data_IF_355226354434
#
_entry.id   IF_355226354434
#
_cell.length_a   1.000
_cell.length_b   1.000
_cell.length_c   1.000
_cell.angle_alpha   90.00
_cell.angle_beta   90.00
_cell.angle_gamma   90.00
#
_symmetry.space_group_name_H-M   'P 1'
#
loop_
_entity.id
_entity.type
_entity.pdbx_description
1 polymer ?
#
# COMPACT_ATOMS: atom_id res chain seq x y z
N UNK A 1 -2.47 23.26 -27.89
CA UNK A 1 -1.44 22.59 -27.26
C UNK A 1 -2.52 21.99 -25.93
N UNK A 2 -3.28 20.25 -27.19
CA UNK A 2 -3.99 19.56 -26.02
C UNK A 2 -3.37 19.23 -24.91
N UNK A 3 -4.52 19.04 -24.11
CA UNK A 3 -4.52 18.97 -22.54
C UNK A 3 -5.29 17.28 -22.51
N UNK A 4 -4.36 16.52 -23.11
CA UNK A 4 -4.59 15.31 -22.76
C UNK A 4 -5.59 14.67 -21.53
N UNK A 5 -6.74 14.83 -21.12
CA UNK A 5 -7.71 14.44 -20.27
C UNK A 5 -7.67 13.09 -20.10
N UNK A 6 -6.67 12.53 -19.31
CA UNK A 6 -6.21 10.82 -19.00
C UNK A 6 -7.92 10.53 -18.28
N UNK A 7 -8.89 9.75 -18.60
CA UNK A 7 -10.06 9.47 -18.43
C UNK A 7 -9.58 8.24 -17.65
N UNK A 8 -10.10 8.41 -16.38
CA UNK A 8 -9.68 7.11 -15.54
C UNK A 8 -10.48 6.25 -15.16
N UNK A 9 -12.03 5.96 -16.23
CA UNK A 9 -12.92 5.58 -15.44
C UNK A 9 -12.83 4.32 -16.08
N UNK A 10 -11.89 3.49 -16.93
CA UNK A 10 -11.68 2.03 -17.10
C UNK A 10 -10.67 1.00 -17.62
N UNK A 11 -9.60 1.51 -16.27
CA UNK A 11 -7.96 0.42 -15.93
C UNK A 11 -9.16 -0.72 -15.44
N UNK A 12 -8.81 -1.50 -16.66
CA UNK A 12 -9.00 -3.41 -16.32
C UNK A 12 -7.60 -3.94 -15.43
N UNK A 13 -8.40 -4.78 -14.67
CA UNK A 13 -7.23 -5.85 -13.56
C UNK A 13 -6.59 -6.46 -14.38
N UNK A 14 -6.43 -6.38 -15.72
CA UNK A 14 -5.64 -7.32 -16.37
C UNK A 14 -4.59 -6.05 -17.01
N UNK A 15 -4.28 -4.92 -16.47
CA UNK A 15 -3.35 -4.01 -16.71
C UNK A 15 -2.23 -3.69 -14.97
N UNK A 16 -2.81 -4.48 -14.49
CA UNK A 16 -2.38 -4.81 -13.17
C UNK A 16 -1.16 -6.03 -13.26
N UNK A 17 -1.65 -6.72 -13.35
CA UNK A 17 -0.83 -7.95 -13.39
C UNK A 17 0.25 -7.76 -14.50
N UNK A 18 -0.59 -7.23 -15.81
CA UNK A 18 0.65 -6.48 -16.52
C UNK A 18 1.84 -5.75 -16.12
N UNK A 19 1.13 -4.90 -15.35
CA UNK A 19 2.09 -3.77 -15.20
C UNK A 19 3.36 -4.49 -13.91
N UNK A 20 2.55 -5.40 -13.14
CA UNK A 20 3.86 -5.75 -12.19
C UNK A 20 4.46 -7.22 -13.23
N UNK A 21 4.02 -7.40 -14.47
CA UNK A 21 4.71 -8.04 -15.25
C UNK A 21 5.66 -7.13 -16.22
N UNK A 22 5.39 -5.90 -16.64
CA UNK A 22 6.03 -5.04 -17.42
C UNK A 22 7.05 -4.49 -16.26
N UNK A 23 7.87 -4.76 -15.45
CA UNK A 23 8.98 -4.48 -14.57
C UNK A 23 10.32 -4.54 -15.80
N UNK A 24 9.90 -4.65 -16.81
CA UNK A 24 11.15 -4.24 -17.78
C UNK A 24 10.72 -3.96 -19.26
N UNK A 25 10.77 -2.40 -19.27
CA UNK A 25 10.67 -1.36 -20.45
C UNK A 25 10.75 0.09 -19.72
N UNK A 26 11.68 -0.14 -18.76
CA UNK A 26 12.83 1.11 -18.37
C UNK A 26 13.68 0.33 -17.22
N UNK A 27 14.93 0.55 -17.42
CA UNK A 27 16.10 -0.20 -16.92
C UNK A 27 16.11 0.57 -15.50
N UNK A 28 15.43 0.98 -14.38
CA UNK A 28 15.80 0.90 -13.53
C UNK A 28 16.99 0.07 -12.38
N UNK A 29 18.45 0.49 -12.48
CA UNK A 29 18.99 -0.25 -12.31
C UNK A 29 18.77 -0.43 -10.64
N UNK A 30 17.44 -0.62 -9.84
CA UNK A 30 17.76 -1.16 -8.45
C UNK A 30 17.93 -2.59 -7.85
N UNK A 31 18.92 -2.58 -7.54
CA UNK A 31 19.30 -3.97 -6.60
C UNK A 31 18.39 -4.14 -5.96
N UNK A 32 18.05 -4.99 -5.46
CA UNK A 32 17.24 -5.23 -3.80
C UNK A 32 17.42 -4.97 -3.06
N UNK A 33 19.14 -5.03 -2.58
CA UNK A 33 19.14 -3.85 -1.73
C UNK A 33 19.25 -2.89 -1.69
N UNK A 34 19.21 -1.56 -2.64
CA UNK A 34 18.59 -0.48 -3.01
C UNK A 34 16.98 -0.55 -2.92
N UNK A 35 16.26 -1.69 -3.01
CA UNK A 35 15.18 -1.36 -3.24
C UNK A 35 14.52 -1.33 -1.45
N UNK A 36 15.40 -2.62 -0.88
CA UNK A 36 15.05 -2.52 0.46
C UNK A 36 15.41 -1.51 1.43
N UNK A 37 17.21 -0.63 1.15
CA UNK A 37 17.27 0.40 1.88
C UNK A 37 15.86 1.22 1.53
N UNK A 38 15.24 1.72 -0.07
CA UNK A 38 14.43 2.82 -0.10
C UNK A 38 13.05 2.17 0.62
N UNK A 39 12.76 1.05 0.42
CA UNK A 39 11.42 0.75 1.58
C UNK A 39 12.10 1.25 3.09
N UNK A 40 12.79 0.93 3.49
CA UNK A 40 13.10 1.03 4.90
C UNK A 40 13.16 2.61 5.18
N UNK A 41 13.68 3.32 4.30
CA UNK A 41 13.64 5.03 4.42
C UNK A 41 12.31 5.47 4.80
N UNK A 42 11.33 4.87 3.35
CA UNK A 42 10.50 5.12 3.05
C UNK A 42 9.46 4.88 4.50
N UNK A 43 9.49 3.56 5.17
CA UNK A 43 8.65 3.36 6.34
C UNK A 43 8.91 3.94 7.69
N UNK A 44 10.23 4.87 7.74
CA UNK A 44 10.72 5.13 8.22
C UNK A 44 10.37 7.18 8.33
N UNK A 45 9.80 7.29 7.31
CA UNK A 45 9.60 9.00 6.45
C UNK A 45 8.40 9.27 7.41
N UNK A 46 8.39 10.35 8.35
CA UNK A 46 6.86 11.24 8.79
C UNK A 46 5.87 11.30 7.65
N UNK A 47 4.75 11.08 8.04
CA UNK A 47 3.62 11.25 7.08
C UNK A 47 2.82 12.52 6.35
N UNK A 48 3.31 13.59 7.65
CA UNK A 48 3.15 15.03 7.85
C UNK A 48 3.16 15.82 6.59
N UNK A 49 4.81 14.57 5.82
CA UNK A 49 5.20 16.09 4.75
C UNK A 49 4.36 14.96 3.25
N UNK A 50 4.45 13.99 3.00
CA UNK A 50 4.03 13.43 1.80
C UNK A 50 2.74 13.06 1.66
N UNK A 51 1.65 13.17 2.78
CA UNK A 51 0.44 13.19 2.42
C UNK A 51 -0.58 14.59 2.60
N UNK A 52 0.55 15.60 1.47
CA UNK A 52 -0.12 16.73 1.19
C UNK A 52 -1.50 17.06 1.10
N UNK A 53 -2.24 17.28 2.13
CA UNK A 53 -3.94 17.58 1.55
C UNK A 53 -4.31 16.27 2.69
N UNK A 54 -3.81 16.21 3.45
CA UNK A 54 -4.47 15.15 4.50
C UNK A 54 -6.21 16.06 4.99
N UNK A 55 -7.16 15.32 5.17
CA UNK A 55 -8.35 16.04 5.50
C UNK A 55 -7.90 16.34 7.25
N UNK A 56 -8.52 17.40 7.20
CA UNK A 56 -8.70 18.36 9.03
C UNK A 56 -8.94 17.48 10.21
N UNK A 57 -10.02 16.55 9.77
CA UNK A 57 -10.41 15.64 10.58
C UNK A 57 -9.22 14.02 10.85
N UNK A 58 -8.89 13.34 9.69
CA UNK A 58 -8.07 13.06 9.84
C UNK A 58 -6.65 13.55 10.20
N UNK A 59 -6.24 14.62 10.12
CA UNK A 59 -4.90 15.48 10.94
C UNK A 59 -5.30 15.22 12.21
N UNK A 60 -6.78 15.91 13.15
CA UNK A 60 -6.87 15.98 14.56
C UNK A 60 -7.00 14.71 14.94
N UNK A 61 -7.25 13.89 14.77
CA UNK A 61 -7.61 11.89 15.02
C UNK A 61 -6.28 11.74 14.76
N UNK A 62 -5.11 11.82 13.86
CA UNK A 62 -3.72 11.21 13.93
C UNK A 62 -3.10 12.25 15.63
N UNK A 63 -3.08 13.98 15.32
CA UNK A 63 -2.85 14.08 16.49
C UNK A 63 -3.24 13.85 17.69
N UNK A 64 -4.30 13.24 17.48
CA UNK A 64 -5.18 12.51 18.86
C UNK A 64 -4.60 11.08 19.27
N UNK A 65 -4.26 10.49 18.41
CA UNK A 65 -3.64 9.18 18.52
C UNK A 65 -1.83 9.49 18.53
N UNK A 66 -1.22 10.16 18.27
CA UNK A 66 0.05 11.15 18.47
C UNK A 66 0.19 10.99 19.94
N UNK A 67 -0.66 11.77 20.44
CA UNK A 67 -0.40 12.09 21.98
C UNK A 67 -1.29 11.73 23.25
N UNK A 68 -2.19 9.97 22.68
CA UNK A 68 -2.07 8.92 22.87
C UNK A 68 -1.00 7.84 23.26
N UNK A 69 -0.12 7.96 22.09
CA UNK A 69 0.64 6.88 21.92
C UNK A 69 2.17 7.56 22.62
N UNK A 70 2.00 8.29 23.32
CA UNK A 70 3.37 9.08 23.85
C UNK A 70 3.84 10.23 23.24
N UNK A 71 3.15 10.56 22.11
CA UNK A 71 3.64 11.69 21.42
C UNK A 71 5.46 11.35 20.15
N UNK A 72 4.90 11.25 19.27
CA UNK A 72 6.08 11.15 18.30
C UNK A 72 5.99 11.37 17.05
N UNK A 73 6.72 11.42 16.38
CA UNK A 73 6.95 11.20 14.41
C UNK A 73 6.27 10.27 14.10
N UNK A 74 5.43 10.29 13.63
CA UNK A 74 4.34 8.87 12.82
C UNK A 74 4.94 8.76 11.83
N UNK A 75 5.56 7.52 11.31
CA UNK A 75 5.47 7.25 10.22
C UNK A 75 4.94 6.65 8.97
N UNK A 76 5.19 6.21 8.14
CA UNK A 76 4.62 5.39 7.60
C UNK A 76 4.14 3.72 8.10
N UNK A 77 5.47 3.28 8.35
CA UNK A 77 5.81 1.66 9.36
C UNK A 77 5.04 1.90 10.03
N UNK A 78 5.22 2.75 11.36
CA UNK A 78 4.40 3.08 12.32
C UNK A 78 2.74 2.91 12.09
N UNK A 79 1.99 3.03 11.33
CA UNK A 79 0.90 3.13 11.03
C UNK A 79 0.72 1.96 10.11
N UNK A 80 1.20 1.75 8.96
CA UNK A 80 1.41 -0.05 8.41
C UNK A 80 1.74 -1.29 9.27
N UNK A 81 2.46 -1.06 10.55
CA UNK A 81 2.84 -2.24 11.63
C UNK A 81 1.34 -2.17 12.86
N UNK A 82 0.72 -1.07 12.91
CA UNK A 82 -0.07 -0.56 14.04
C UNK A 82 -1.08 -1.89 14.67
N UNK A 83 -1.50 -2.06 15.64
CA UNK A 83 -2.49 -2.74 16.03
C UNK A 83 -3.88 -2.53 15.09
N UNK A 84 -4.20 -1.11 15.64
CA UNK A 84 -5.36 -0.55 15.34
C UNK A 84 -5.44 0.57 14.15
N UNK A 85 -4.59 0.41 13.03
CA UNK A 85 -4.85 2.18 12.17
C UNK A 85 -6.36 2.47 11.97
N UNK A 86 -6.26 3.91 11.65
CA UNK A 86 -7.50 4.20 10.90
C UNK A 86 -7.56 4.40 9.33
N UNK A 87 -8.77 3.68 8.91
CA UNK A 87 -8.69 3.33 7.71
C UNK A 87 -8.57 4.47 6.89
N UNK A 88 -8.88 5.61 6.87
CA UNK A 88 -9.26 6.83 6.32
C UNK A 88 -7.64 7.13 5.81
N UNK A 89 -6.60 6.75 6.83
CA UNK A 89 -5.43 7.40 6.51
C UNK A 89 -4.88 5.92 5.39
N UNK A 90 -5.70 4.83 6.14
CA UNK A 90 -4.71 3.52 4.93
C UNK A 90 -5.48 4.00 3.73
N UNK A 91 -6.71 4.17 3.40
CA UNK A 91 -6.79 4.75 2.18
C UNK A 91 -5.83 5.87 1.52
N UNK A 92 -5.55 6.78 2.33
CA UNK A 92 -4.65 7.75 2.08
C UNK A 92 -3.08 7.83 1.47
N UNK A 93 -2.43 6.53 2.34
CA UNK A 93 -1.30 5.73 1.98
C UNK A 93 -1.64 4.88 0.26
N UNK A 94 -2.61 4.25 0.55
CA UNK A 94 -3.52 3.84 -0.95
C UNK A 94 -3.32 4.80 -1.91
N UNK A 95 -3.61 6.10 -2.04
CA UNK A 95 -3.41 7.39 -2.93
C UNK A 95 -2.22 7.52 -3.51
N UNK A 96 -1.24 7.87 -2.22
CA UNK A 96 0.16 8.19 -2.15
C UNK A 96 0.59 7.56 -2.91
N UNK A 97 0.52 6.54 -3.28
CA UNK A 97 1.15 4.51 -3.42
C UNK A 97 0.94 5.13 -4.76
N UNK A 98 -0.44 4.72 -4.96
CA UNK A 98 -1.12 5.37 -6.64
C UNK A 98 -0.42 6.01 -7.27
N UNK A 99 -0.20 7.24 -6.68
CA UNK A 99 0.28 8.71 -7.32
C UNK A 99 1.69 8.40 -7.44
N UNK A 100 2.72 8.36 -6.64
CA UNK A 100 3.45 7.64 -6.73
C UNK A 100 4.46 6.87 -7.85
N UNK A 101 3.16 5.62 -8.01
CA UNK A 101 3.63 4.97 -9.28
C UNK A 101 3.26 5.11 -10.64
N UNK A 102 2.00 5.88 -10.45
CA UNK A 102 2.16 7.21 -12.04
C UNK A 102 3.10 8.18 -12.28
N UNK A 103 3.48 8.90 -11.21
CA UNK A 103 4.49 9.42 -11.67
C UNK A 103 6.31 9.70 -11.12
N UNK A 104 6.78 9.13 -12.12
CA UNK A 104 8.20 8.98 -12.30
C UNK A 104 9.11 10.20 -11.56
N UNK A 105 8.62 11.25 -10.90
CA UNK A 105 9.16 12.59 -10.39
C UNK A 105 8.21 12.31 -9.02
N UNK A 106 7.75 11.37 -8.39
CA UNK A 106 7.51 10.82 -7.07
C UNK A 106 8.93 10.92 -5.98
N UNK A 107 10.14 10.51 -6.93
CA UNK A 107 11.53 9.87 -6.52
C UNK A 107 11.42 8.92 -5.70
N UNK A 108 9.96 7.87 -5.76
CA UNK A 108 10.57 6.96 -5.40
C UNK A 108 10.33 5.33 -6.61
N UNK A 109 10.99 4.37 -6.19
CA UNK A 109 11.07 3.29 -7.48
C UNK A 109 9.29 2.49 -7.13
N UNK A 110 8.82 2.41 -8.55
CA UNK A 110 7.46 1.78 -8.97
C UNK A 110 7.16 0.40 -8.10
N UNK A 111 8.23 -0.56 -7.54
CA UNK A 111 8.27 -1.15 -6.70
C UNK A 111 8.22 -1.09 -5.35
N UNK A 112 8.34 -0.20 -4.79
CA UNK A 112 8.27 0.23 -3.61
C UNK A 112 7.09 0.97 -3.45
N UNK A 113 6.21 1.98 -4.19
CA UNK A 113 5.02 2.47 -4.05
C UNK A 113 4.08 1.00 -4.26
N UNK A 114 4.35 0.24 -4.52
CA UNK A 114 3.66 -1.02 -4.72
C UNK A 114 3.58 -1.56 -3.70
N UNK A 115 4.88 -1.97 -2.96
CA UNK A 115 4.77 -2.54 -1.09
C UNK A 115 3.46 -1.23 -0.49
N UNK A 116 3.40 -0.42 -0.59
CA UNK A 116 2.61 0.75 0.31
C UNK A 116 1.38 0.55 -0.19
N UNK A 117 1.11 0.06 -1.80
CA UNK A 117 -0.04 0.06 -1.89
C UNK A 117 -0.92 -0.63 -1.43
N UNK A 118 0.03 -2.36 -1.71
CA UNK A 118 -0.89 -3.31 -1.38
C UNK A 118 -0.68 -3.85 0.08
N UNK A 119 0.49 -3.33 1.06
CA UNK A 119 0.40 -3.34 2.69
C UNK A 119 -0.66 -2.31 3.23
N UNK A 120 -0.98 -0.83 2.85
CA UNK A 120 -2.29 -0.61 3.26
C UNK A 120 -3.86 -1.38 2.94
N UNK A 121 -3.17 -1.77 1.77
CA UNK A 121 -4.79 -2.91 1.65
C UNK A 121 -4.79 -3.86 2.56
N UNK A 122 -3.86 -5.00 2.59
CA UNK A 122 -3.22 -5.99 3.70
C UNK A 122 -4.05 -6.28 5.09
N UNK A 123 -3.28 -4.63 5.50
CA UNK A 123 -3.23 -4.07 7.11
C UNK A 123 -5.00 -3.76 7.22
N UNK A 124 -5.56 -3.11 6.07
CA UNK A 124 -7.33 -2.88 6.41
C UNK A 124 -8.14 -4.26 6.34
N UNK A 125 -7.23 -5.14 5.69
CA UNK A 125 -7.76 -6.60 5.36
C UNK A 125 -7.97 -7.36 6.90
N UNK A 126 -6.61 -7.49 7.38
CA UNK A 126 -6.15 -8.02 8.27
C UNK A 126 -6.42 -7.59 9.84
N UNK A 127 -6.35 -6.20 10.35
CA UNK A 127 -6.57 -5.37 11.12
C UNK A 127 -7.63 -4.92 11.35
N UNK A 128 -8.52 -4.22 10.55
CA UNK A 128 -9.46 -3.37 10.55
C UNK A 128 -10.30 -4.40 9.83
N UNK A 129 -10.44 -5.63 9.12
CA UNK A 129 -11.08 -6.37 8.67
C UNK A 129 -12.52 -5.66 7.62
N UNK A 130 -11.46 -4.69 6.61
CA UNK A 130 -12.56 -3.82 5.72
C UNK A 130 -12.26 -3.80 4.97
N UNK A 131 -12.74 -3.95 3.38
CA UNK A 131 -12.02 -3.49 2.31
C UNK A 131 -11.82 -2.22 1.51
N UNK A 132 -10.96 -1.39 1.35
CA UNK A 132 -10.71 0.00 1.06
C UNK A 132 -10.63 -0.37 -0.51
N UNK A 133 -10.69 -1.17 -1.06
CA UNK A 133 -10.64 -1.70 -2.88
C UNK A 133 -11.02 -2.14 -3.57
N UNK A 134 -11.48 -2.14 -4.88
CA UNK A 134 -12.37 -2.75 -5.78
C UNK A 134 -11.94 -4.02 -6.18
N UNK A 135 -10.42 -4.20 -6.21
CA UNK A 135 -9.75 -5.41 -6.69
C UNK A 135 -10.29 -6.88 -5.81
N UNK A 136 -9.78 -7.98 -7.22
CA UNK A 136 -11.01 -9.35 -6.74
C UNK A 136 -10.03 -10.25 -5.33
N UNK A 137 -10.46 -10.92 -4.92
CA UNK A 137 -9.71 -11.74 -4.27
C UNK A 137 -8.15 -12.42 -4.83
N UNK A 138 -8.71 -12.65 -5.63
CA UNK A 138 -7.57 -13.45 -6.25
C UNK A 138 -6.32 -12.59 -6.89
N UNK A 139 -7.04 -11.53 -7.45
CA UNK A 139 -5.92 -10.68 -7.69
C UNK A 139 -5.12 -9.93 -6.50
N UNK A 140 -5.67 -9.78 -5.50
CA UNK A 140 -5.10 -9.36 -3.95
C UNK A 140 -3.97 -10.54 -3.83
N UNK A 141 -4.46 -11.85 -3.28
CA UNK A 141 -3.84 -12.84 -3.01
C UNK A 141 -2.84 -12.75 -4.04
N UNK A 142 -2.84 -12.70 -5.22
CA UNK A 142 -1.61 -12.98 -6.31
C UNK A 142 -0.38 -11.47 -6.12
N UNK A 143 -1.32 -10.19 -5.54
CA UNK A 143 -0.12 -9.48 -5.29
C UNK A 143 0.36 -9.62 -3.75
N UNK A 144 -0.27 -10.44 -2.75
CA UNK A 144 0.35 -10.41 -2.00
C UNK A 144 1.57 -11.47 -1.60
N UNK A 145 1.00 -12.84 -2.39
CA UNK A 145 1.96 -13.70 -2.56
C UNK A 145 2.96 -13.14 -2.97
N UNK A 146 3.17 -12.01 -4.23
CA UNK A 146 4.17 -11.80 -5.09
C UNK A 146 4.94 -10.99 -3.98
N UNK A 147 4.44 -9.75 -3.02
CA UNK A 147 4.89 -8.91 -2.13
C UNK A 147 5.62 -9.87 -0.79
N UNK A 148 5.09 -10.65 -0.48
CA UNK A 148 5.99 -11.90 0.45
C UNK A 148 6.66 -12.73 -0.38
N UNK A 149 7.06 -13.19 -0.93
CA UNK A 149 8.33 -13.79 -1.41
C UNK A 149 9.32 -13.12 -2.24
N UNK A 150 9.33 -11.71 -2.28
CA UNK A 150 9.82 -10.74 -2.30
C UNK A 150 11.17 -10.34 -1.75
N UNK A 151 12.06 -10.96 -1.68
CA UNK A 151 13.47 -11.42 -0.74
C UNK A 151 13.74 -9.94 0.04
N UNK A 152 13.88 -8.65 -0.88
CA UNK A 152 13.51 -7.22 -0.37
C UNK A 152 12.88 -6.34 0.54
N UNK A 153 11.96 -6.76 0.68
CA UNK A 153 10.76 -6.62 1.39
C UNK A 153 11.02 -7.23 3.22
N UNK A 154 10.80 -6.40 3.30
CA UNK A 154 10.87 -6.35 5.59
C UNK A 154 9.68 -7.60 6.09
N UNK A 155 10.56 -8.05 7.62
CA UNK A 155 9.71 -9.15 7.34
C UNK A 155 8.44 -8.85 8.29
N UNK A 156 8.39 -7.86 8.72
CA UNK A 156 7.06 -7.33 9.42
C UNK A 156 6.15 -7.46 8.27
N UNK A 157 6.23 -6.38 7.19
CA UNK A 157 5.73 -5.99 6.35
C UNK A 157 5.35 -7.51 5.24
N UNK A 158 6.11 -8.52 5.23
CA UNK A 158 5.83 -9.64 4.51
C UNK A 158 4.92 -10.54 5.80
N UNK A 159 4.89 -10.63 6.96
CA UNK A 159 3.97 -11.04 8.07
C UNK A 159 2.59 -10.71 7.58
N UNK A 160 2.67 -9.07 7.38
CA UNK A 160 1.20 -8.81 6.98
C UNK A 160 0.60 -9.48 5.65
N UNK A 161 1.55 -9.60 5.00
CA UNK A 161 0.99 -9.89 3.86
C UNK A 161 0.48 -11.70 3.22
N UNK A 162 1.32 -12.18 3.93
CA UNK A 162 0.90 -13.56 4.58
C UNK A 162 -0.21 -13.77 4.83
N UNK A 163 -0.77 -13.12 6.40
CA UNK A 163 -1.48 -13.16 7.11
C UNK A 163 -3.28 -12.53 6.21
N UNK A 164 -2.74 -11.50 5.46
CA UNK A 164 -4.10 -11.05 4.60
C UNK A 164 -3.96 -12.42 3.65
N UNK A 165 -3.32 -12.77 2.85
CA UNK A 165 -3.19 -14.37 2.13
C UNK A 165 -4.07 -15.29 2.72
N UNK A 166 -3.63 -15.44 3.94
CA UNK A 166 -4.60 -16.85 4.73
C UNK A 166 -6.23 -16.26 5.03
N UNK A 167 -6.35 -14.93 5.63
CA UNK A 167 -7.40 -14.33 5.57
C UNK A 167 -8.38 -14.38 4.10
N UNK A 168 -7.67 -14.20 3.22
CA UNK A 168 -8.64 -14.32 1.73
C UNK A 168 -8.51 -15.89 1.62
N UNK A 169 -8.41 -16.85 1.96
CA UNK A 169 -8.18 -18.39 1.64
C UNK A 169 -9.05 -18.70 2.51
N UNK A 170 -9.64 -18.65 4.08
CA UNK A 170 -10.58 -18.80 4.64
C UNK A 170 -11.99 -18.39 4.03
N UNK A 171 -12.19 -17.15 3.83
CA UNK A 171 -13.10 -16.67 3.27
C UNK A 171 -13.72 -17.40 2.03
N UNK A 172 -13.20 -17.80 1.42
CA UNK A 172 -13.21 -19.02 0.13
C UNK A 172 -13.81 -19.67 0.60
N UNK A 173 -13.53 -20.77 1.79
CA UNK A 173 -13.51 -21.75 2.16
C UNK A 173 -15.26 -21.90 3.03
N UNK A 174 -15.46 -20.71 3.23
CA UNK A 174 -16.38 -20.52 3.86
C UNK A 174 -18.02 -19.98 3.15
N UNK A 175 -17.44 -20.36 2.19
CA UNK A 175 -18.70 -19.41 0.93
C UNK A 175 -19.36 -18.17 1.22
N UNK A 176 -18.82 -17.16 2.30
CA UNK A 176 -18.74 -15.79 2.32
C UNK A 176 -18.39 -14.97 0.95
N UNK A 177 -19.19 -14.72 0.57
CA UNK A 177 -18.74 -13.86 -0.78
C UNK A 177 -18.13 -12.49 -0.15
N UNK A 178 -17.00 -12.01 -0.03
CA UNK A 178 -16.56 -10.53 0.68
C UNK A 178 -17.30 -9.64 0.01
N UNK A 179 -18.21 -8.65 1.08
CA UNK A 179 -18.89 -7.57 1.15
C UNK A 179 -17.91 -6.37 0.67
N UNK A 180 -17.84 -6.26 -0.68
CA UNK A 180 -17.80 -5.00 -1.49
C UNK A 180 -18.37 -3.37 -0.65
#
# INVERSE_FOLDING_TARGET
MDSDHINLKGMKVDRIAELLSLGTSGTYPWSEEDLAAILEYQLNRPLQGDLGGLPKTLVQELTRLEKKNGGGVHTFGYWLHHAHPPVELLRLIKRYAKSCHANPQCGIPPKVSLVLYYLSLAVALVRCRTSITSLKAEELKAGFDQLANAKWVDEASRAIFEQAWLCLSKRVEDGQEPRV
#
